data_IF_452831380496
#
_entry.id   IF_452831380496
#
_cell.length_a   1.000
_cell.length_b   1.000
_cell.length_c   1.000
_cell.angle_alpha   90.00
_cell.angle_beta   90.00
_cell.angle_gamma   90.00
#
_symmetry.space_group_name_H-M   'P 1'
#
loop_
_entity.id
_entity.type
_entity.pdbx_description
1 polymer ?
#
# COMPACT_ATOMS: atom_id res chain seq x y z
N UNK A 1 -2.31 -14.91 25.68
CA UNK A 1 -2.60 -15.21 24.23
C UNK A 1 -1.89 -14.30 23.01
N UNK A 2 -1.06 -14.09 22.90
CA UNK A 2 0.17 -13.70 21.90
C UNK A 2 -1.04 -13.27 20.84
N UNK A 3 -2.21 -12.48 20.66
CA UNK A 3 -2.34 -12.46 18.99
C UNK A 3 -1.03 -12.49 17.73
N UNK A 4 -1.83 -13.45 16.83
CA UNK A 4 -1.08 -13.52 16.12
C UNK A 4 -0.40 -12.58 15.45
N UNK A 5 0.67 -11.98 15.16
CA UNK A 5 1.45 -10.58 14.03
C UNK A 5 0.30 -11.11 13.11
N UNK A 6 -0.39 -10.20 12.71
CA UNK A 6 -0.63 -10.03 11.11
C UNK A 6 0.26 -10.36 9.76
N UNK A 7 -0.08 -10.86 8.98
CA UNK A 7 1.21 -10.67 7.98
C UNK A 7 1.58 -9.26 7.75
N UNK A 8 3.11 -9.81 8.30
CA UNK A 8 4.16 -8.39 8.24
C UNK A 8 4.94 -8.25 6.67
N UNK A 9 5.01 -7.56 6.21
CA UNK A 9 5.82 -7.19 5.33
C UNK A 9 7.35 -6.42 5.73
N UNK A 10 8.19 -7.25 5.33
CA UNK A 10 9.56 -6.22 5.70
C UNK A 10 9.80 -5.96 4.57
N UNK A 11 10.42 -4.45 4.40
CA UNK A 11 11.05 -3.66 3.41
C UNK A 11 12.04 -3.98 2.55
N UNK A 12 12.54 -4.67 1.66
CA UNK A 12 13.66 -4.85 1.36
C UNK A 12 14.10 -3.44 -0.11
N UNK A 13 15.23 -3.59 -0.27
CA UNK A 13 16.10 -2.76 -1.05
C UNK A 13 15.49 -2.60 -2.59
N UNK A 14 15.47 -4.08 -2.82
CA UNK A 14 14.30 -4.34 -4.31
C UNK A 14 13.03 -4.08 -4.00
N UNK A 15 12.36 -3.83 -3.45
CA UNK A 15 10.67 -3.87 -2.81
C UNK A 15 10.42 -2.32 -3.52
N UNK A 16 9.10 -2.32 -4.52
CA UNK A 16 8.95 -1.71 -5.39
C UNK A 16 7.41 -1.42 -5.22
N UNK A 17 7.43 0.14 -5.13
CA UNK A 17 5.37 -0.26 -5.04
C UNK A 17 5.36 0.78 -6.56
N UNK A 18 4.08 0.20 -7.44
CA UNK A 18 3.32 0.52 -8.12
C UNK A 18 1.96 0.60 -8.23
N UNK A 19 1.51 1.33 -9.65
CA UNK A 19 -0.13 1.55 -9.51
C UNK A 19 -0.19 0.87 -11.23
N UNK A 20 -0.83 0.06 -10.97
CA UNK A 20 -1.62 -1.26 -12.81
C UNK A 20 -2.58 -0.34 -12.92
N UNK A 21 -2.70 0.23 -14.07
CA UNK A 21 -3.90 0.27 -14.87
C UNK A 21 -4.73 -0.71 -15.35
N UNK A 22 -5.57 -0.70 -15.00
CA UNK A 22 -6.53 -2.27 -15.76
C UNK A 22 -7.38 -1.93 -16.87
N UNK A 23 -7.26 -0.70 -17.46
CA UNK A 23 -8.19 -0.60 -18.48
C UNK A 23 -9.01 0.74 -18.29
N UNK A 24 -9.73 1.68 -19.17
CA UNK A 24 -11.15 1.67 -19.18
C UNK A 24 -12.15 2.02 -18.52
N UNK A 25 -12.43 0.75 -18.40
CA UNK A 25 -13.75 -0.34 -17.91
C UNK A 25 -13.66 0.54 -16.66
N UNK A 26 -14.95 0.16 -15.34
CA UNK A 26 -15.30 0.89 -14.20
C UNK A 26 -15.49 -0.20 -13.76
N UNK A 27 -15.56 -1.52 -14.44
CA UNK A 27 -15.70 -3.13 -13.70
C UNK A 27 -13.99 -3.79 -13.34
N UNK A 28 -13.51 -2.96 -13.90
CA UNK A 28 -11.82 -3.28 -13.63
C UNK A 28 -11.08 -2.09 -13.50
N UNK A 29 -11.04 -2.02 -11.83
CA UNK A 29 -10.33 -0.49 -11.51
C UNK A 29 -8.54 -0.95 -11.30
N UNK A 30 -8.01 0.39 -11.25
CA UNK A 30 -6.27 0.32 -11.07
C UNK A 30 -6.45 -0.27 -9.79
N UNK A 31 -5.02 -0.87 -9.57
CA UNK A 31 -4.29 -1.49 -8.47
C UNK A 31 -3.23 -1.07 -8.01
N UNK A 32 -2.87 -0.59 -6.57
CA UNK A 32 -2.08 -0.43 -5.98
C UNK A 32 -1.19 -1.91 -6.19
N UNK A 33 -0.10 -1.65 -6.09
CA UNK A 33 1.26 -3.18 -6.22
C UNK A 33 2.38 -3.15 -5.39
N UNK A 34 2.45 -3.66 -4.39
CA UNK A 34 3.94 -4.01 -3.74
C UNK A 34 4.57 -5.30 -4.26
N UNK A 35 5.47 -5.34 -4.77
CA UNK A 35 6.30 -6.48 -5.26
C UNK A 35 7.86 -6.58 -4.74
N UNK A 36 8.14 -7.48 -4.84
CA UNK A 36 10.19 -7.59 -4.36
C UNK A 36 10.05 -8.63 -3.53
N UNK A 37 10.87 -9.49 -2.57
CA UNK A 37 11.77 -10.03 -2.27
C UNK A 37 10.90 -10.93 -1.90
N UNK A 38 10.10 -10.08 -1.02
CA UNK A 38 8.84 -10.51 0.40
C UNK A 38 7.61 -11.39 -0.74
N UNK A 39 7.93 -11.02 -1.93
CA UNK A 39 6.15 -11.53 -2.37
C UNK A 39 5.81 -10.31 -3.34
N UNK A 40 4.42 -10.45 -3.69
CA UNK A 40 3.45 -9.57 -3.93
C UNK A 40 2.16 -9.94 -3.31
N UNK A 41 2.18 -8.12 -3.06
CA UNK A 41 1.01 -7.64 -2.22
C UNK A 41 -0.10 -6.58 -3.55
N UNK A 42 -1.34 -6.78 -3.85
CA UNK A 42 -2.21 -6.31 -4.39
C UNK A 42 -2.73 -5.32 -3.90
N UNK A 43 -3.18 -4.15 -3.44
CA UNK A 43 -3.98 -3.57 -2.53
C UNK A 43 -5.08 -2.97 -4.51
N UNK A 44 -6.64 -3.56 -4.21
CA UNK A 44 -7.39 -3.52 -5.40
C UNK A 44 -8.80 -2.97 -4.38
N UNK A 45 -9.45 -1.65 -5.23
CA UNK A 45 -10.57 -1.54 -4.53
C UNK A 45 -11.29 -2.17 -4.91
N UNK A 46 -12.60 -2.00 -4.41
CA UNK A 46 -13.90 -2.77 -4.84
C UNK A 46 -14.56 -2.25 -6.05
N UNK A 47 -15.03 -3.20 -7.15
CA UNK A 47 -15.83 -3.13 -8.53
C UNK A 47 -16.85 -2.33 -8.19
N UNK A 48 -17.51 -1.99 -7.36
CA UNK A 48 -18.72 -0.48 -7.07
C UNK A 48 -17.75 0.65 -7.37
N UNK A 49 -18.29 1.60 -8.07
CA UNK A 49 -17.48 2.70 -8.60
C UNK A 49 -18.05 3.82 -7.29
N UNK A 50 -19.35 3.66 -6.67
CA UNK A 50 -20.12 4.44 -5.51
C UNK A 50 -19.21 4.73 -4.11
N UNK A 51 -18.66 3.60 -4.20
CA UNK A 51 -17.69 3.34 -2.91
C UNK A 51 -16.88 3.84 -3.02
N UNK A 52 -15.55 4.27 -4.22
CA UNK A 52 -14.38 4.38 -3.72
C UNK A 52 -13.83 5.68 -3.62
N UNK A 53 -14.89 6.96 -2.65
CA UNK A 53 -14.69 8.03 -2.10
C UNK A 53 -13.35 7.59 -1.13
N UNK A 54 -14.42 6.86 -0.52
CA UNK A 54 -13.60 6.13 1.28
C UNK A 54 -12.49 5.59 0.88
N UNK A 55 -12.27 4.86 -0.48
CA UNK A 55 -10.92 3.76 -0.83
C UNK A 55 -9.86 5.16 -0.75
N UNK A 56 -9.93 6.40 -1.39
CA UNK A 56 -9.29 7.29 -1.95
C UNK A 56 -8.66 7.63 -0.63
N UNK A 57 -9.89 8.19 0.23
CA UNK A 57 -9.11 8.73 1.67
C UNK A 57 -8.47 7.50 2.53
N UNK A 58 -8.21 6.24 2.33
CA UNK A 58 -7.74 4.90 2.74
C UNK A 58 -6.28 5.37 2.31
N UNK A 59 -6.44 5.76 0.91
CA UNK A 59 -4.78 5.33 0.06
C UNK A 59 -3.94 6.64 0.37
N UNK A 60 -4.93 7.99 0.97
CA UNK A 60 -4.74 9.38 1.61
C UNK A 60 -3.40 8.30 2.70
N UNK A 61 -4.16 7.98 3.42
CA UNK A 61 -3.55 7.40 5.09
C UNK A 61 -2.49 6.82 4.97
N UNK A 62 -2.66 5.77 4.10
CA UNK A 62 -1.66 4.58 3.66
C UNK A 62 -0.42 5.33 3.30
N UNK A 63 -0.53 6.63 2.46
CA UNK A 63 0.60 7.68 1.81
C UNK A 63 1.07 8.28 3.22
N UNK A 64 0.60 8.52 4.20
CA UNK A 64 0.63 9.85 4.91
C UNK A 64 1.47 9.33 6.37
N UNK A 65 1.29 7.91 6.56
CA UNK A 65 1.23 7.22 7.41
C UNK A 65 3.03 6.24 6.91
N UNK A 66 2.86 6.04 5.96
CA UNK A 66 4.47 6.29 5.19
C UNK A 66 4.98 6.83 4.70
N UNK A 67 5.06 7.74 4.67
CA UNK A 67 6.02 9.22 4.78
C UNK A 67 6.03 10.13 6.07
N UNK A 68 5.47 9.29 7.50
CA UNK A 68 5.68 9.33 8.91
C UNK A 68 7.14 8.81 9.18
N UNK A 69 6.42 7.09 8.52
CA UNK A 69 7.40 6.48 9.53
C UNK A 69 8.85 6.40 8.25
N UNK A 70 8.53 7.05 7.36
CA UNK A 70 9.81 7.78 7.05
C UNK A 70 10.58 8.61 7.51
N UNK A 71 9.94 9.63 7.91
CA UNK A 71 10.77 10.43 8.76
C UNK A 71 11.21 10.24 9.77
N UNK A 72 10.20 9.27 10.58
CA UNK A 72 10.98 8.90 11.43
C UNK A 72 12.07 7.52 11.61
N UNK A 73 12.12 7.26 10.83
CA UNK A 73 13.32 6.30 10.64
C UNK A 73 14.83 7.03 10.31
N UNK A 74 14.46 7.96 9.29
CA UNK A 74 15.41 8.99 8.45
C UNK A 74 16.03 9.79 9.85
N UNK A 75 15.14 10.09 10.73
CA UNK A 75 15.52 11.00 11.94
C UNK A 75 16.27 9.76 12.53
N UNK A 76 15.95 9.01 13.29
CA UNK A 76 16.64 8.33 14.05
C UNK A 76 17.86 7.49 13.44
N UNK A 77 18.40 7.58 12.39
CA UNK A 77 19.65 7.28 11.66
C UNK A 77 20.96 8.36 11.34
N UNK A 78 19.92 9.59 11.82
CA UNK A 78 21.13 10.41 11.59
C UNK A 78 21.34 10.88 13.51
N UNK A 79 20.53 10.20 14.62
CA UNK A 79 21.64 10.22 15.91
C UNK A 79 22.22 9.08 16.45
#
# INVERSE_FOLDING_TARGET
MWDKPGLTWVIGPWDEVTVEETGPDPAFPPVLMISGTSGLLTIRPPSTPSTWMTRVRFLHQLRDGADELAALLAKRAAE
#
